data_IF_222678048150
#
_entry.id   IF_222678048150
#
_cell.length_a   1.000
_cell.length_b   1.000
_cell.length_c   1.000
_cell.angle_alpha   90.00
_cell.angle_beta   90.00
_cell.angle_gamma   90.00
#
_symmetry.space_group_name_H-M   'P 1'
#
loop_
_entity.id
_entity.type
_entity.pdbx_description
1 polymer ?
#
# COMPACT_ATOMS: atom_id res chain seq x y z
N UNK A 1 -28.28 2.74 9.15
CA UNK A 1 -27.62 1.81 8.53
C UNK A 1 -26.13 2.33 8.70
N UNK A 2 -25.76 3.51 9.18
CA UNK A 2 -24.33 3.92 9.07
C UNK A 2 -23.95 3.61 11.30
N UNK A 3 -24.74 3.92 11.35
CA UNK A 3 -24.38 3.39 13.59
C UNK A 3 -23.83 2.31 13.95
N UNK A 4 -24.10 1.21 12.89
CA UNK A 4 -23.55 -0.08 12.75
C UNK A 4 -22.10 -0.35 12.31
N UNK A 5 -21.61 0.33 11.45
CA UNK A 5 -20.45 0.52 10.97
C UNK A 5 -19.55 0.88 11.60
N UNK A 6 -20.02 2.36 12.50
CA UNK A 6 -19.23 3.32 13.26
C UNK A 6 -17.95 2.11 14.58
N UNK A 7 -18.59 1.26 14.85
CA UNK A 7 -17.74 0.62 15.66
C UNK A 7 -16.64 -0.34 15.17
N UNK A 8 -17.20 -0.76 13.91
CA UNK A 8 -16.31 -1.10 13.17
C UNK A 8 -15.53 -0.34 12.62
N UNK A 9 -15.16 0.64 11.57
CA UNK A 9 -14.58 1.84 11.48
C UNK A 9 -14.06 2.11 12.29
N UNK A 10 -13.99 2.25 13.81
CA UNK A 10 -13.21 3.05 14.65
C UNK A 10 -12.61 1.76 15.52
N UNK A 11 -13.26 0.72 15.23
CA UNK A 11 -12.16 -0.22 15.62
C UNK A 11 -10.66 -0.78 14.38
N UNK A 12 -11.20 -0.95 13.29
CA UNK A 12 -9.98 -0.69 11.83
C UNK A 12 -9.50 0.11 12.28
N UNK A 13 -9.66 1.64 12.44
CA UNK A 13 -8.99 2.96 12.53
C UNK A 13 -8.11 2.62 13.51
N UNK A 14 -8.71 2.31 14.64
CA UNK A 14 -7.53 2.08 16.11
C UNK A 14 -6.62 1.57 15.66
N UNK A 15 -6.73 0.01 14.78
CA UNK A 15 -5.54 -1.25 15.05
C UNK A 15 -5.08 -0.90 13.68
N UNK A 16 -5.36 0.24 12.76
CA UNK A 16 -4.18 0.96 11.98
C UNK A 16 -3.38 2.35 12.08
N UNK A 17 -3.81 2.77 13.26
CA UNK A 17 -3.24 4.21 13.31
C UNK A 17 -2.39 3.55 14.95
N UNK A 18 -2.80 2.97 15.87
CA UNK A 18 -2.17 2.73 17.04
C UNK A 18 -1.05 2.13 16.11
N UNK A 19 -0.43 0.77 15.77
CA UNK A 19 0.81 0.71 15.25
C UNK A 19 1.69 1.32 14.27
N UNK A 20 0.86 2.27 13.52
CA UNK A 20 1.66 3.21 12.65
C UNK A 20 2.50 4.56 13.55
N UNK A 21 1.43 5.05 14.81
CA UNK A 21 2.02 5.69 15.56
C UNK A 21 3.13 5.12 16.50
N UNK A 22 3.28 3.76 16.78
CA UNK A 22 4.18 2.65 17.43
C UNK A 22 5.70 3.14 16.58
N UNK A 23 5.23 2.62 15.24
CA UNK A 23 6.22 2.10 14.28
C UNK A 23 7.31 3.57 14.13
N UNK A 24 6.30 5.20 13.65
CA UNK A 24 6.60 6.29 14.29
C UNK A 24 7.67 6.93 14.95
N UNK A 25 6.95 6.40 16.42
CA UNK A 25 7.79 6.80 17.86
C UNK A 25 9.38 6.06 17.49
N UNK A 26 8.93 4.49 17.38
CA UNK A 26 10.23 3.92 17.86
C UNK A 26 11.31 4.04 16.26
N UNK A 27 10.79 4.66 15.22
CA UNK A 27 11.58 5.06 14.32
C UNK A 27 12.27 6.25 14.67
N UNK A 28 11.96 7.40 15.27
CA UNK A 28 12.34 8.77 15.17
C UNK A 28 13.05 8.67 17.14
N UNK A 29 12.71 7.85 17.84
CA UNK A 29 13.32 7.88 19.13
C UNK A 29 14.33 6.67 19.58
N UNK A 30 15.44 6.92 20.36
CA UNK A 30 16.29 5.64 20.78
C UNK A 30 16.17 4.91 22.29
N UNK A 31 16.31 3.79 22.33
CA UNK A 31 16.00 3.32 23.79
C UNK A 31 16.42 3.90 24.92
N UNK A 32 17.07 5.36 24.87
CA UNK A 32 17.09 6.32 26.02
C UNK A 32 16.03 7.27 26.28
N UNK A 33 15.21 7.38 24.78
CA UNK A 33 13.95 7.87 24.65
C UNK A 33 14.21 9.27 24.26
N UNK A 34 15.72 9.45 23.72
CA UNK A 34 16.45 10.63 22.94
C UNK A 34 15.68 10.72 21.53
N UNK A 35 15.16 11.53 20.57
CA UNK A 35 14.84 11.92 19.79
C UNK A 35 16.40 11.47 18.57
N UNK A 36 16.26 10.39 18.33
CA UNK A 36 17.42 9.75 16.87
C UNK A 36 16.88 10.29 15.24
N UNK A 37 17.90 10.09 14.36
CA UNK A 37 17.46 10.12 13.28
C UNK A 37 18.37 8.76 12.34
N UNK A 38 19.32 8.24 13.84
CA UNK A 38 19.97 7.23 13.57
C UNK A 38 19.16 5.80 12.74
N UNK A 39 18.46 5.44 13.33
CA UNK A 39 17.42 4.37 12.82
C UNK A 39 16.87 4.61 11.40
N UNK A 40 16.32 6.36 11.14
CA UNK A 40 15.98 6.06 9.89
C UNK A 40 17.00 6.00 8.83
N UNK A 41 18.71 6.53 9.31
CA UNK A 41 19.68 6.57 8.56
C UNK A 41 19.90 4.98 8.20
N UNK A 42 19.74 3.58 9.04
CA UNK A 42 19.83 2.17 8.81
C UNK A 42 18.88 2.36 7.25
N UNK A 43 17.61 2.38 7.08
CA UNK A 43 17.72 2.98 5.45
C UNK A 43 18.80 2.73 4.38
N UNK A 44 19.52 3.67 4.40
CA UNK A 44 20.97 4.44 3.54
C UNK A 44 22.21 2.90 3.66
N UNK A 45 22.14 2.20 4.83
CA UNK A 45 23.27 0.73 4.94
C UNK A 45 22.73 0.66 3.32
N UNK A 46 24.13 -0.30 3.39
CA UNK A 46 23.80 -1.13 1.80
C UNK A 46 23.43 -2.35 1.91
N UNK A 47 22.43 -2.93 2.75
CA UNK A 47 21.61 -4.34 2.98
C UNK A 47 20.09 -3.49 2.35
N UNK A 48 19.94 -2.64 3.13
CA UNK A 48 18.29 -2.02 3.21
C UNK A 48 18.02 -1.07 1.81
N UNK A 49 19.40 -0.65 1.22
CA UNK A 49 19.32 0.24 -0.25
C UNK A 49 18.85 -1.00 -0.78
N UNK A 50 19.91 -1.61 -1.08
CA UNK A 50 19.61 -2.96 -2.18
C UNK A 50 18.12 -3.71 -1.61
N UNK A 51 18.06 -3.83 -0.68
CA UNK A 51 16.52 -4.43 -0.66
C UNK A 51 15.24 -3.33 -1.46
N UNK A 52 15.44 -2.01 -0.79
CA UNK A 52 14.63 -1.00 -1.41
C UNK A 52 14.59 -0.73 -3.00
N UNK A 53 16.01 -0.73 -3.32
CA UNK A 53 15.90 -0.56 -5.12
C UNK A 53 15.74 -1.76 -5.72
N UNK A 54 15.46 -2.90 -4.85
CA UNK A 54 15.06 -4.39 -5.51
C UNK A 54 13.13 -3.90 -5.61
N UNK A 55 12.82 -3.73 -4.66
CA UNK A 55 11.73 -3.67 -4.33
C UNK A 55 10.73 -2.50 -4.76
N UNK A 56 11.81 -1.30 -5.52
CA UNK A 56 11.35 -0.45 -6.57
C UNK A 56 11.15 -1.48 -7.71
N UNK A 57 12.36 -1.72 -8.52
CA UNK A 57 12.70 -2.21 -9.90
C UNK A 57 11.19 -3.28 -9.81
N UNK A 58 11.27 -4.47 -9.02
CA UNK A 58 9.87 -5.14 -9.22
C UNK A 58 8.68 -4.38 -9.05
N UNK A 59 8.10 -3.57 -8.62
CA UNK A 59 7.03 -2.56 -8.09
C UNK A 59 6.88 -2.02 -9.57
N UNK A 60 8.11 -0.94 -9.97
CA UNK A 60 7.80 -0.18 -11.58
C UNK A 60 7.76 -1.85 -12.52
N UNK A 61 8.18 -2.98 -13.04
CA UNK A 61 8.00 -3.72 -13.91
C UNK A 61 6.46 -4.65 -13.58
N UNK A 62 6.16 -4.87 -12.43
CA UNK A 62 4.68 -5.18 -12.03
C UNK A 62 3.83 -4.47 -12.44
N UNK A 63 3.69 -2.87 -12.03
CA UNK A 63 3.01 -1.50 -12.72
C UNK A 63 2.85 -1.73 -14.17
N UNK A 64 3.94 -1.42 -15.00
CA UNK A 64 4.31 -1.66 -16.48
C UNK A 64 3.65 -3.05 -17.20
N UNK A 65 3.68 -3.48 -16.60
CA UNK A 65 3.15 -5.47 -17.21
C UNK A 65 1.25 -5.51 -16.90
N UNK A 66 1.17 -4.87 -15.58
CA UNK A 66 -0.40 -4.18 -15.20
C UNK A 66 -1.11 -3.43 -16.02
N UNK A 67 -0.31 -2.58 -16.38
CA UNK A 67 -0.98 -1.48 -17.45
C UNK A 67 -1.16 -1.97 -18.28
N UNK A 68 -0.17 -2.62 -19.38
CA UNK A 68 0.17 -3.11 -20.70
C UNK A 68 -1.12 -4.06 -20.90
N UNK A 69 -1.37 -5.12 -19.37
CA UNK A 69 -2.48 -5.92 -19.97
C UNK A 69 -4.24 -5.36 -19.30
N UNK A 70 -4.20 -4.20 -18.34
CA UNK A 70 -5.39 -4.29 -18.08
C UNK A 70 -6.01 -3.28 -19.22
N UNK A 71 -5.09 -2.26 -19.78
CA UNK A 71 -5.46 -1.65 -21.11
C UNK A 71 -6.16 -1.87 -21.94
N UNK A 72 -5.57 -3.10 -22.69
CA UNK A 72 -6.18 -3.87 -23.66
C UNK A 72 -7.82 -4.26 -23.11
N UNK A 73 -7.58 -4.96 -21.96
CA UNK A 73 -9.01 -5.81 -21.24
C UNK A 73 -9.96 -4.39 -21.06
N UNK A 74 -9.55 -3.38 -20.43
CA UNK A 74 -10.91 -2.39 -20.10
C UNK A 74 -11.08 -1.68 -21.73
N UNK A 75 -10.32 -1.82 -22.84
CA UNK A 75 -10.58 -1.25 -24.23
C UNK A 75 -11.97 -2.38 -24.75
N UNK A 76 -11.71 -3.99 -24.36
CA UNK A 76 -12.51 -5.15 -24.75
C UNK A 76 -13.78 -4.84 -23.89
N UNK A 77 -13.91 -4.83 -23.01
CA UNK A 77 -14.85 -4.74 -22.01
C UNK A 77 -15.58 -3.42 -22.46
N UNK A 78 -14.68 -2.39 -22.79
CA UNK A 78 -15.64 -1.17 -23.37
C UNK A 78 -16.65 -1.57 -24.25
N UNK A 79 -16.03 -1.85 -25.51
CA UNK A 79 -16.48 -2.65 -26.72
C UNK A 79 -17.63 -3.71 -26.59
N UNK A 80 -17.06 -4.13 -25.63
CA UNK A 80 -18.22 -5.29 -25.18
C UNK A 80 -19.84 -5.28 -24.20
N UNK A 81 -19.05 -3.86 -23.40
CA UNK A 81 -20.66 -3.74 -23.30
C UNK A 81 -21.38 -2.77 -24.01
N UNK A 82 -21.76 -2.74 -24.85
CA UNK A 82 -22.35 -2.26 -25.88
C UNK A 82 -23.25 -3.23 -26.48
N UNK A 83 -22.94 -4.29 -26.19
CA UNK A 83 -23.94 -5.88 -26.88
C UNK A 83 -24.47 -6.87 -25.77
N UNK A 84 -24.13 -6.97 -24.49
CA UNK A 84 -24.40 -8.36 -23.89
C UNK A 84 -24.62 -7.88 -22.42
N UNK A 85 -25.93 -7.50 -21.35
CA UNK A 85 -26.69 -7.63 -20.57
C UNK A 85 -25.13 -8.78 -19.67
N UNK A 86 -24.81 -7.46 -18.87
CA UNK A 86 -24.40 -7.02 -17.35
C UNK A 86 -24.19 -7.91 -16.30
N UNK A 87 -24.22 -8.81 -16.74
CA UNK A 87 -24.12 -10.40 -16.06
C UNK A 87 -22.63 -11.29 -16.13
N UNK A 88 -21.87 -10.63 -16.33
CA UNK A 88 -20.45 -11.18 -16.41
C UNK A 88 -19.51 -10.82 -15.55
N UNK A 89 -19.73 -9.16 -14.58
CA UNK A 89 -18.74 -8.62 -13.26
C UNK A 89 -19.63 -8.60 -12.39
N UNK A 90 -20.19 -9.96 -11.84
CA UNK A 90 -20.45 -10.16 -9.97
C UNK A 90 -20.03 -11.61 -9.93
#
# INVERSE_FOLDING_TARGET
>A
MKLLSLPYIIWMTGFIIIPLLMILYYGLSDKNNHFTLDNIALITDPINQKALLLALELSIISTVICLLLAYPLAMILRKSSKNSNNFIVL
#
